data_IF_779191465765
#
_entry.id   IF_779191465765
#
_cell.length_a   1.000
_cell.length_b   1.000
_cell.length_c   1.000
_cell.angle_alpha   90.00
_cell.angle_beta   90.00
_cell.angle_gamma   90.00
#
_symmetry.space_group_name_H-M   'P 1'
#
loop_
_entity.id
_entity.type
_entity.pdbx_description
1 polymer ?
#
# COMPACT_ATOMS: atom_id res chain seq x y z
N UNK A 1 -37.70 -21.56 -37.12
CA UNK A 1 -36.77 -21.77 -36.09
C UNK A 1 -35.31 -21.70 -36.08
N UNK A 2 -34.78 -20.62 -35.88
CA UNK A 2 -33.22 -20.42 -36.08
C UNK A 2 -32.65 -19.76 -34.52
N UNK A 3 -32.25 -21.13 -33.99
CA UNK A 3 -31.44 -20.52 -32.67
C UNK A 3 -30.09 -20.30 -32.93
N UNK A 4 -30.01 -18.49 -32.72
CA UNK A 4 -28.74 -18.20 -33.14
C UNK A 4 -27.89 -17.96 -31.76
N UNK A 5 -27.30 -19.08 -31.06
CA UNK A 5 -26.83 -18.46 -30.09
C UNK A 5 -25.22 -18.04 -30.22
N UNK A 6 -25.83 -16.56 -29.25
CA UNK A 6 -24.78 -15.46 -29.10
C UNK A 6 -23.47 -16.18 -28.12
N UNK A 7 -22.68 -17.01 -28.81
CA UNK A 7 -21.71 -17.63 -27.45
C UNK A 7 -20.91 -16.36 -27.23
N UNK A 8 -21.49 -15.84 -26.12
CA UNK A 8 -20.33 -14.11 -25.68
C UNK A 8 -19.19 -15.44 -24.71
N UNK A 9 -17.98 -15.13 -25.71
CA UNK A 9 -16.83 -15.14 -24.94
C UNK A 9 -16.57 -14.19 -24.24
N UNK A 10 -15.84 -14.92 -23.18
CA UNK A 10 -15.44 -14.01 -22.18
C UNK A 10 -14.20 -13.54 -22.40
N UNK A 11 -13.93 -12.32 -22.40
CA UNK A 11 -12.93 -11.46 -23.08
C UNK A 11 -11.75 -11.14 -21.97
N UNK A 12 -11.27 -12.79 -21.39
CA UNK A 12 -10.05 -12.96 -20.26
C UNK A 12 -9.19 -12.22 -21.15
N UNK A 13 -8.84 -11.49 -21.06
CA UNK A 13 -7.03 -10.91 -21.48
C UNK A 13 -6.77 -9.43 -20.06
N UNK A 14 -7.30 -9.85 -19.19
CA UNK A 14 -6.80 -9.04 -18.27
C UNK A 14 -5.44 -9.85 -17.94
N UNK A 15 -4.51 -8.88 -18.12
CA UNK A 15 -2.91 -8.95 -17.61
C UNK A 15 -3.30 -8.26 -16.36
N UNK A 16 -3.54 -9.17 -15.33
CA UNK A 16 -3.53 -8.93 -13.94
C UNK A 16 -2.02 -8.70 -13.55
N UNK A 17 -1.72 -6.84 -13.38
CA UNK A 17 0.03 -7.17 -12.45
C UNK A 17 -1.03 -7.09 -10.87
N UNK A 18 -0.58 -8.24 -10.80
CA UNK A 18 -0.48 -8.46 -9.16
C UNK A 18 0.09 -7.44 -8.13
N UNK A 19 -0.88 -6.89 -7.35
CA UNK A 19 -0.30 -5.26 -6.68
C UNK A 19 1.22 -6.15 -5.87
N UNK A 20 1.60 -4.81 -6.29
CA UNK A 20 3.65 -5.05 -5.86
C UNK A 20 3.74 -5.21 -4.32
N UNK A 21 3.37 -6.49 -3.62
CA UNK A 21 3.83 -6.48 -2.20
C UNK A 21 4.94 -6.50 -2.12
N UNK A 22 5.80 -5.71 -1.05
CA UNK A 22 7.04 -5.58 -0.61
C UNK A 22 6.72 -6.16 0.87
N UNK A 23 7.96 -6.79 1.25
CA UNK A 23 8.28 -7.12 2.59
C UNK A 23 9.43 -6.49 2.89
N UNK A 24 9.59 -5.75 3.86
CA UNK A 24 10.41 -5.15 4.28
C UNK A 24 10.83 -5.29 6.20
N UNK A 25 11.81 -6.51 6.14
CA UNK A 25 12.23 -6.45 7.57
C UNK A 25 13.13 -5.60 7.94
N UNK A 26 12.81 -5.24 9.38
CA UNK A 26 13.61 -4.21 10.09
C UNK A 26 13.97 -4.58 11.45
N UNK A 27 15.09 -4.34 11.96
CA UNK A 27 15.73 -4.79 12.72
C UNK A 27 15.70 -3.98 13.98
N UNK A 28 15.61 -2.91 13.67
CA UNK A 28 15.50 -1.53 14.65
C UNK A 28 14.76 -0.41 13.74
N UNK A 29 14.20 0.56 15.11
CA UNK A 29 14.22 1.61 14.80
C UNK A 29 14.18 2.78 13.78
N UNK A 30 15.56 2.44 13.52
CA UNK A 30 16.48 3.51 12.61
C UNK A 30 16.09 2.80 11.18
N UNK A 31 16.84 1.81 11.18
CA UNK A 31 16.48 1.20 9.95
C UNK A 31 15.12 1.58 9.63
N UNK A 32 14.00 0.83 9.99
CA UNK A 32 12.55 1.31 10.02
C UNK A 32 12.21 2.61 9.49
N UNK A 33 12.77 3.67 9.84
CA UNK A 33 12.72 4.83 9.97
C UNK A 33 13.44 5.22 8.28
N UNK A 34 14.74 4.63 8.02
CA UNK A 34 15.58 4.64 6.95
C UNK A 34 14.93 4.20 5.58
N UNK A 35 14.43 2.78 5.96
CA UNK A 35 13.45 2.31 5.12
C UNK A 35 12.26 2.89 4.03
N UNK A 36 11.37 3.46 5.12
CA UNK A 36 10.28 4.22 5.35
C UNK A 36 10.59 5.62 4.41
N UNK A 37 11.59 6.17 4.61
CA UNK A 37 11.84 7.61 3.70
C UNK A 37 12.58 7.52 2.33
N UNK A 38 13.00 5.90 2.27
CA UNK A 38 13.09 5.17 0.88
C UNK A 38 12.28 5.21 0.09
N UNK A 39 11.07 4.74 0.87
CA UNK A 39 9.90 4.15 0.38
C UNK A 39 9.62 5.81 -0.37
N UNK A 40 8.82 6.37 0.96
CA UNK A 40 8.50 8.13 0.72
C UNK A 40 9.33 8.52 -0.71
N UNK A 41 10.39 9.31 -0.42
CA UNK A 41 11.43 9.46 -1.81
C UNK A 41 10.89 8.97 -2.93
N UNK A 42 10.57 7.53 -2.68
CA UNK A 42 10.24 6.88 -4.73
C UNK A 42 9.04 7.60 -5.01
N UNK A 43 8.21 7.62 -3.98
CA UNK A 43 6.37 7.42 -4.13
C UNK A 43 6.49 9.17 -4.49
N UNK A 44 7.13 9.90 -3.71
CA UNK A 44 6.67 11.45 -4.05
C UNK A 44 6.63 12.05 -5.49
N UNK A 45 7.76 11.31 -6.01
CA UNK A 45 7.80 11.34 -7.70
C UNK A 45 6.39 11.19 -8.31
N UNK A 46 5.78 10.26 -7.64
CA UNK A 46 4.48 9.06 -8.35
C UNK A 46 3.33 10.03 -8.16
N UNK A 47 2.34 10.31 -8.96
CA UNK A 47 1.02 11.18 -8.50
C UNK A 47 0.13 9.93 -7.54
N UNK A 48 -0.78 11.41 -6.50
CA UNK A 48 -0.94 10.35 -5.42
C UNK A 48 -0.21 10.35 -4.11
N UNK A 49 -1.04 10.20 -2.97
CA UNK A 49 -0.70 9.98 -1.62
C UNK A 49 0.32 8.72 -0.68
N UNK A 50 1.16 8.90 -0.10
CA UNK A 50 1.64 7.30 0.15
C UNK A 50 0.64 7.47 1.99
N UNK A 51 -0.04 6.08 1.78
CA UNK A 51 -0.94 6.03 3.27
C UNK A 51 -0.08 5.16 4.00
N UNK A 52 0.08 6.05 5.54
CA UNK A 52 1.33 5.02 6.41
C UNK A 52 -0.28 4.19 6.84
N UNK A 53 -0.26 3.13 7.38
CA UNK A 53 -1.39 2.38 8.02
C UNK A 53 -0.92 1.57 9.37
N UNK A 54 -0.90 2.03 10.71
CA UNK A 54 -0.86 2.30 11.75
C UNK A 54 1.15 2.48 11.83
N UNK A 55 1.44 3.47 11.46
CA UNK A 55 3.02 3.11 11.65
C UNK A 55 3.25 3.30 13.46
N UNK A 56 4.00 2.53 13.83
CA UNK A 56 4.04 2.55 15.33
C UNK A 56 4.98 3.75 15.75
N UNK A 57 5.96 4.12 14.51
CA UNK A 57 6.64 6.01 15.00
C UNK A 57 5.96 6.69 13.93
N UNK A 58 5.30 7.79 13.87
CA UNK A 58 5.27 8.48 12.63
C UNK A 58 6.06 9.47 12.38
N UNK A 59 7.11 9.29 11.08
CA UNK A 59 8.36 10.13 10.72
C UNK A 59 8.17 11.70 11.36
N UNK A 60 9.05 12.22 12.08
CA UNK A 60 9.09 13.29 12.65
C UNK A 60 9.46 14.61 11.47
N UNK A 61 8.06 15.71 11.64
CA UNK A 61 8.65 17.21 10.19
C UNK A 61 9.94 17.45 10.15
N UNK A 62 10.84 17.14 11.08
CA UNK A 62 12.01 17.53 11.07
C UNK A 62 13.07 16.38 9.91
N UNK A 63 12.46 15.25 10.44
CA UNK A 63 13.12 14.00 9.52
C UNK A 63 12.43 14.26 7.99
N UNK A 64 11.61 14.19 8.00
CA UNK A 64 11.16 14.45 6.86
C UNK A 64 11.34 15.86 5.57
N UNK A 65 11.82 17.24 6.13
CA UNK A 65 12.31 17.85 6.02
C UNK A 65 14.00 17.90 5.64
N UNK A 66 14.22 16.93 6.39
CA UNK A 66 15.82 16.98 6.25
C UNK A 66 15.95 15.43 5.17
N UNK A 67 15.24 15.08 5.06
CA UNK A 67 15.30 13.81 3.54
C UNK A 67 14.32 14.36 2.58
N UNK A 68 14.04 16.08 2.26
CA UNK A 68 13.43 16.14 1.06
C UNK A 68 12.07 15.77 0.37
N UNK A 69 11.29 15.19 1.45
CA UNK A 69 10.46 14.46 1.72
C UNK A 69 9.01 15.68 1.85
N UNK A 70 8.25 15.50 0.92
CA UNK A 70 7.03 16.85 1.21
C UNK A 70 5.94 15.72 1.94
N UNK A 71 5.79 16.14 3.24
CA UNK A 71 4.98 15.79 4.35
C UNK A 71 3.02 15.71 3.74
N UNK A 72 2.96 16.89 2.72
CA UNK A 72 1.75 17.23 2.47
C UNK A 72 0.95 15.88 1.68
N UNK A 73 1.88 14.91 1.04
CA UNK A 73 1.45 13.92 0.22
C UNK A 73 1.45 12.78 1.38
N UNK A 74 1.41 12.56 2.57
CA UNK A 74 1.76 11.79 3.40
C UNK A 74 -0.04 11.88 3.77
N UNK A 75 -0.36 10.85 3.68
CA UNK A 75 -1.95 10.30 4.50
C UNK A 75 -1.72 8.89 5.99
N UNK A 76 -1.68 9.42 7.04
CA UNK A 76 -1.80 8.18 8.54
C UNK A 76 -2.92 7.80 9.23
N UNK A 77 -2.93 6.70 8.59
CA UNK A 77 -3.89 5.99 9.69
C UNK A 77 -3.41 5.41 11.12
N UNK A 78 -3.96 5.53 12.43
CA UNK A 78 -3.00 5.28 13.28
C UNK A 78 -3.55 3.99 13.36
N UNK A 79 -3.38 2.59 14.34
CA UNK A 79 -3.88 1.78 14.79
C UNK A 79 -4.98 1.88 15.27
N UNK A 80 -5.24 2.52 16.11
CA UNK A 80 -6.58 2.61 16.96
C UNK A 80 -7.80 2.58 16.34
N UNK A 81 -7.81 3.03 14.73
CA UNK A 81 -8.87 3.70 13.60
C UNK A 81 -8.97 2.41 13.01
N UNK A 82 -8.47 1.47 12.47
CA UNK A 82 -8.53 0.67 12.05
C UNK A 82 -9.27 -0.38 12.63
N UNK A 83 -10.38 -1.11 12.71
CA UNK A 83 -11.39 -1.43 12.75
C UNK A 83 -11.38 -2.80 11.57
N UNK A 84 -11.18 -2.34 10.44
CA UNK A 84 -11.20 -3.46 9.09
C UNK A 84 -9.95 -2.98 8.41
N UNK A 85 -8.70 -3.70 8.51
CA UNK A 85 -7.65 -3.09 7.88
C UNK A 85 -7.75 -3.51 5.88
N UNK A 86 -8.61 -4.69 5.64
CA UNK A 86 -9.12 -5.53 4.46
C UNK A 86 -9.35 -4.09 3.54
N UNK A 87 -10.74 -3.84 4.08
CA UNK A 87 -11.36 -2.14 3.74
C UNK A 87 -10.78 -1.23 3.59
N UNK A 88 -9.70 -0.77 4.55
CA UNK A 88 -8.82 0.35 4.48
C UNK A 88 -8.36 0.17 2.76
N UNK A 89 -7.76 -1.08 3.17
CA UNK A 89 -6.68 -1.29 1.72
C UNK A 89 -7.73 -1.50 0.60
N UNK A 90 -8.86 -1.76 0.24
CA UNK A 90 -9.55 -1.79 -0.58
C UNK A 90 -9.91 -1.04 -1.21
N UNK A 91 -10.45 0.51 -0.33
CA UNK A 91 -10.98 1.74 -0.55
C UNK A 91 -9.62 2.86 -0.97
N UNK A 92 -8.14 2.51 -0.12
CA UNK A 92 -7.25 3.24 -0.46
C UNK A 92 -6.59 3.02 -2.22
N UNK A 93 -6.73 1.56 -2.75
CA UNK A 93 -6.50 0.79 -4.01
C UNK A 93 -7.38 1.53 -4.79
N UNK A 94 -8.74 1.57 -4.41
CA UNK A 94 -10.17 1.50 -5.26
C UNK A 94 -9.97 2.85 -5.67
N UNK A 95 -9.84 3.76 -4.69
CA UNK A 95 -10.02 5.43 -5.23
C UNK A 95 -8.90 5.93 -5.91
N UNK A 96 -7.63 5.28 -6.35
CA UNK A 96 -6.58 5.26 -7.46
C UNK A 96 -6.17 6.50 -7.21
N UNK A 97 -6.03 7.21 -6.19
CA UNK A 97 -5.48 8.27 -5.83
C UNK A 97 -4.19 8.23 -4.36
N UNK A 98 -3.07 6.95 -4.69
CA UNK A 98 -2.13 6.82 -3.61
C UNK A 98 -1.50 5.87 -4.60
N UNK A 99 0.17 6.57 -4.45
CA UNK A 99 0.94 6.02 -5.29
C UNK A 99 1.42 4.99 -4.40
N UNK A 100 1.23 4.32 -3.18
CA UNK A 100 1.79 3.78 -2.12
C UNK A 100 1.11 3.53 -1.15
N UNK A 101 0.98 2.31 -0.28
CA UNK A 101 0.70 1.84 1.19
C UNK A 101 1.31 1.50 1.75
N UNK A 102 1.64 1.77 2.72
CA UNK A 102 2.89 1.11 3.94
C UNK A 102 2.26 0.70 5.43
N UNK A 103 2.33 -0.51 5.49
CA UNK A 103 2.00 -1.01 6.30
C UNK A 103 2.58 -1.52 7.38
N UNK A 104 2.45 -1.76 8.86
CA UNK A 104 3.35 -1.86 9.82
C UNK A 104 2.50 -3.52 10.18
N UNK A 105 3.46 -4.84 10.68
CA UNK A 105 2.78 -5.80 10.52
C UNK A 105 2.47 -5.95 11.80
N UNK A 106 2.39 -5.55 12.79
CA UNK A 106 1.39 -5.44 14.16
C UNK A 106 0.19 -5.95 13.85
N UNK A 107 -0.34 -5.21 12.54
CA UNK A 107 -1.69 -4.97 12.28
C UNK A 107 -1.73 -6.62 10.92
N UNK A 108 -0.77 -6.68 10.23
CA UNK A 108 -0.91 -7.69 9.32
C UNK A 108 0.58 -8.28 8.38
N UNK A 109 0.10 -9.29 8.23
CA UNK A 109 1.51 -9.82 7.48
C UNK A 109 1.67 -9.66 5.92
N UNK A 110 2.21 -10.26 5.13
CA UNK A 110 2.51 -10.27 3.97
C UNK A 110 1.59 -11.57 3.24
N UNK A 111 1.58 -12.74 4.05
CA UNK A 111 0.89 -13.63 4.08
C UNK A 111 -0.68 -13.39 4.38
N UNK A 112 -0.58 -12.65 5.21
CA UNK A 112 -2.46 -11.97 5.25
C UNK A 112 -2.68 -11.42 4.16
N UNK A 113 -1.87 -10.41 3.87
CA UNK A 113 -2.12 -9.05 2.59
C UNK A 113 -2.26 -10.28 1.34
N UNK A 114 -1.78 -11.08 0.88
CA UNK A 114 -2.10 -11.95 -0.24
C UNK A 114 -3.23 -12.95 -0.20
N UNK A 115 -3.66 -13.24 1.17
CA UNK A 115 -4.57 -13.71 1.38
C UNK A 115 -6.52 -12.56 0.97
N UNK A 116 -5.92 -11.34 1.33
CA UNK A 116 -7.08 -10.71 0.83
C UNK A 116 -7.48 -10.58 -0.43
N UNK A 117 -8.69 -10.26 -1.04
CA UNK A 117 -9.17 -9.66 -2.16
C UNK A 117 -8.61 -8.46 -2.93
N UNK A 118 -7.96 -8.27 -2.66
CA UNK A 118 -7.65 -6.77 -3.15
C UNK A 118 -7.68 -6.19 -4.88
N UNK A 119 -8.19 -5.09 -4.81
CA UNK A 119 -8.37 -4.62 -6.26
C UNK A 119 -6.98 -4.53 -7.23
N UNK A 120 -6.78 -4.92 -8.25
CA UNK A 120 -5.55 -4.98 -9.15
C UNK A 120 -5.18 -3.71 -9.55
N UNK A 121 -3.56 -3.16 -9.20
CA UNK A 121 -3.72 -1.60 -9.41
C UNK A 121 -2.10 -1.39 -9.45
N UNK A 122 -1.34 -0.29 -9.67
CA UNK A 122 -0.08 0.06 -9.50
C UNK A 122 -0.03 0.70 -8.32
N UNK A 123 -0.47 0.35 -7.04
CA UNK A 123 -0.03 0.87 -5.70
C UNK A 123 0.67 -0.02 -5.11
N UNK A 124 1.67 0.43 -5.02
CA UNK A 124 3.25 -0.50 -3.98
C UNK A 124 2.51 -0.94 -2.79
N UNK A 125 2.44 -1.71 -2.00
CA UNK A 125 2.03 -2.03 -0.45
C UNK A 125 3.56 -2.79 -0.49
N UNK A 126 3.78 -1.57 0.64
CA UNK A 126 5.15 -2.03 1.57
C UNK A 126 4.91 -2.49 3.34
N UNK A 127 5.45 -3.63 3.34
CA UNK A 127 4.37 -4.32 4.70
C UNK A 127 6.14 -4.68 5.66
N UNK A 128 6.10 -3.53 6.77
CA UNK A 128 6.74 -3.59 7.77
C UNK A 128 7.30 -4.48 8.50
N UNK A 129 7.90 -5.41 8.80
CA UNK A 129 8.15 -6.19 9.67
C UNK A 129 9.56 -6.30 10.66
N UNK A 130 9.17 -6.07 12.23
CA UNK A 130 10.02 -6.54 12.69
C UNK A 130 10.76 -7.91 12.45
N UNK A 131 12.13 -8.03 12.55
CA UNK A 131 13.13 -8.84 12.37
C UNK A 131 13.03 -9.76 13.64
#
# INVERSE_FOLDING_TARGET
MLHSNALLQPNNSTYYTLNEINNVIVEDEIVASLELLKVLHKCQHKQGWTLLVAPDNVPNKSLLESASVDASKLLVIRQKHIYDLEYVLKSAISNGNFAAVVIWTDIASVQTINKMELPVSDVAIHCFQSA
#
